data_IF_651731580840
#
_entry.id   IF_651731580840
#
_cell.length_a   1.000
_cell.length_b   1.000
_cell.length_c   1.000
_cell.angle_alpha   90.00
_cell.angle_beta   90.00
_cell.angle_gamma   90.00
#
_symmetry.space_group_name_H-M   'P 1'
#
loop_
_entity.id
_entity.type
_entity.pdbx_description
1 polymer ?
#
# COMPACT_ATOMS: atom_id res chain seq x y z
N UNK A 1 -12.72 -15.53 -5.33
CA UNK A 1 -11.33 -16.10 -4.89
C UNK A 1 -10.08 -14.78 -5.10
N UNK A 2 -9.74 -13.82 -6.05
CA UNK A 2 -9.04 -13.06 -6.51
C UNK A 2 -9.07 -12.24 -5.15
N UNK A 3 -10.16 -11.80 -4.36
CA UNK A 3 -10.42 -11.12 -3.17
C UNK A 3 -9.88 -11.56 -1.75
N UNK A 4 -10.02 -12.75 -2.32
CA UNK A 4 -9.60 -13.82 -0.97
C UNK A 4 -8.34 -13.54 -0.96
N UNK A 5 -7.88 -14.06 -1.70
CA UNK A 5 -5.50 -13.59 -2.04
C UNK A 5 -5.08 -12.39 -1.71
N UNK A 6 -6.38 -11.58 -2.28
CA UNK A 6 -5.77 -9.99 -1.79
C UNK A 6 -5.99 -9.57 -0.63
N UNK A 7 -7.14 -10.23 0.21
CA UNK A 7 -7.07 -9.68 1.48
C UNK A 7 -5.84 -10.55 2.51
N UNK A 8 -5.46 -12.21 1.96
CA UNK A 8 -4.63 -12.48 3.03
C UNK A 8 -2.89 -11.98 2.94
N UNK A 9 -2.88 -11.08 1.33
CA UNK A 9 -1.58 -10.33 1.43
C UNK A 9 -1.78 -9.48 2.00
N UNK A 10 -2.58 -8.57 2.29
CA UNK A 10 -2.73 -7.24 2.57
C UNK A 10 -2.69 -7.72 4.46
N UNK A 11 -3.35 -8.96 4.85
CA UNK A 11 -3.50 -9.43 6.31
C UNK A 11 -2.04 -10.35 6.64
N UNK A 12 -1.37 -10.82 5.84
CA UNK A 12 -0.06 -10.78 5.99
C UNK A 12 1.08 -9.76 6.12
N UNK A 13 0.94 -8.84 5.39
CA UNK A 13 1.65 -7.31 5.49
C UNK A 13 1.46 -7.05 7.00
N UNK A 14 0.08 -6.49 7.62
CA UNK A 14 -0.29 -6.35 8.52
C UNK A 14 0.35 -7.35 9.76
N UNK A 15 0.22 -8.22 9.95
CA UNK A 15 0.95 -9.10 10.53
C UNK A 15 2.20 -9.14 10.95
N UNK A 16 2.71 -9.13 9.37
CA UNK A 16 4.10 -8.89 9.83
C UNK A 16 4.82 -7.63 9.79
N UNK A 17 3.71 -6.58 10.22
CA UNK A 17 4.15 -5.17 10.28
C UNK A 17 5.33 -4.74 8.93
N UNK A 18 4.58 -5.00 7.76
CA UNK A 18 5.34 -4.57 6.38
C UNK A 18 5.20 -3.17 6.50
N UNK A 19 5.99 -2.47 5.44
CA UNK A 19 5.71 -1.31 5.70
C UNK A 19 5.10 -1.01 3.69
N UNK A 20 5.98 -1.88 2.80
CA UNK A 20 5.09 -1.56 1.91
C UNK A 20 4.91 -3.23 1.53
N UNK A 21 4.22 -3.51 0.26
CA UNK A 21 3.90 -4.71 -0.55
C UNK A 21 4.10 -4.35 -2.17
N UNK A 22 5.31 -5.34 -2.54
CA UNK A 22 5.54 -4.94 -4.31
C UNK A 22 5.42 -5.87 -4.56
N UNK A 23 4.25 -5.56 -6.14
CA UNK A 23 4.20 -6.24 -6.73
C UNK A 23 4.60 -6.29 -8.12
N UNK A 24 5.51 -7.22 -8.73
CA UNK A 24 6.64 -6.90 -9.80
C UNK A 24 5.91 -7.77 -11.27
N UNK A 25 6.19 -7.19 -11.85
CA UNK A 25 5.80 -8.14 -13.30
C UNK A 25 7.33 -8.49 -14.14
N UNK A 26 7.23 -9.69 -13.97
CA UNK A 26 8.69 -10.38 -14.40
C UNK A 26 8.50 -10.84 -15.90
N UNK A 27 9.71 -11.26 -16.37
CA UNK A 27 9.29 -12.04 -17.77
C UNK A 27 8.36 -13.23 -18.20
N UNK A 28 7.85 -14.09 -17.17
CA UNK A 28 6.88 -15.27 -17.20
C UNK A 28 5.59 -14.93 -16.31
N UNK A 29 5.95 -14.34 -15.22
CA UNK A 29 5.44 -14.09 -13.58
C UNK A 29 5.52 -12.85 -12.91
N UNK A 30 4.52 -12.86 -12.29
CA UNK A 30 4.37 -11.63 -11.29
C UNK A 30 5.28 -12.35 -10.07
N UNK A 31 6.16 -11.38 -9.54
CA UNK A 31 6.51 -11.57 -7.84
C UNK A 31 6.04 -10.73 -7.30
N UNK A 32 5.61 -11.32 -5.65
CA UNK A 32 5.15 -10.39 -4.89
C UNK A 32 6.27 -10.54 -3.90
N UNK A 33 6.88 -9.16 -3.18
CA UNK A 33 7.85 -8.95 -2.05
C UNK A 33 6.73 -8.09 -0.58
N UNK A 34 7.79 -8.27 0.05
CA UNK A 34 7.40 -7.55 1.22
C UNK A 34 8.46 -6.86 1.61
N UNK A 35 8.30 -5.72 2.52
CA UNK A 35 9.49 -4.59 2.88
C UNK A 35 9.24 -4.64 4.31
N UNK A 36 10.33 -4.98 5.33
CA UNK A 36 10.02 -5.15 6.65
C UNK A 36 10.77 -4.54 7.22
N UNK A 37 11.09 -3.28 7.57
CA UNK A 37 12.11 -2.44 8.27
C UNK A 37 13.67 -2.46 6.57
N UNK A 38 14.56 -2.96 6.58
CA UNK A 38 15.22 -2.66 6.03
C UNK A 38 15.19 -3.71 5.08
N UNK A 39 14.84 -4.78 5.16
CA UNK A 39 14.76 -6.34 4.42
C UNK A 39 13.87 -6.06 3.42
N UNK A 40 14.30 -6.70 2.14
CA UNK A 40 13.00 -7.05 0.94
C UNK A 40 12.85 -8.58 0.88
N UNK A 41 11.90 -9.05 1.31
CA UNK A 41 11.46 -10.70 1.02
C UNK A 41 10.71 -10.86 0.46
N UNK A 42 10.85 -12.30 -0.31
CA UNK A 42 9.56 -12.45 -1.27
C UNK A 42 8.77 -13.22 -0.79
N UNK A 43 7.55 -13.04 -1.25
CA UNK A 43 5.83 -14.06 -0.56
C UNK A 43 5.74 -14.75 -1.68
N UNK A 44 5.71 -14.55 -3.35
CA UNK A 44 5.30 -15.82 -3.83
C UNK A 44 4.92 -15.31 -5.16
N UNK A 45 5.05 -16.27 -5.78
CA UNK A 45 4.80 -15.90 -7.78
C UNK A 45 3.07 -15.90 -7.88
N UNK A 46 2.78 -15.45 -8.99
CA UNK A 46 1.11 -15.33 -9.97
C UNK A 46 1.44 -15.37 -10.60
N UNK A 47 0.59 -16.23 -11.51
CA UNK A 47 0.44 -15.52 -13.29
C UNK A 47 0.27 -14.40 -13.48
N UNK A 48 0.32 -14.03 -14.98
CA UNK A 48 0.13 -13.12 -15.17
C UNK A 48 -1.32 -12.53 -15.09
N UNK A 49 -2.48 -13.80 -15.03
CA UNK A 49 -3.83 -13.61 -15.24
C UNK A 49 -4.22 -13.34 -13.98
N UNK A 50 -3.57 -13.94 -13.03
CA UNK A 50 -4.03 -14.20 -11.35
C UNK A 50 -4.07 -12.49 -10.68
N UNK A 51 -2.65 -11.81 -11.01
CA UNK A 51 -2.42 -11.02 -11.02
C UNK A 51 -2.61 -9.65 -11.52
N UNK A 52 -3.21 -9.72 -12.29
CA UNK A 52 -4.15 -8.56 -13.62
C UNK A 52 -5.42 -8.59 -12.99
N UNK A 53 -5.90 -9.20 -12.69
CA UNK A 53 -7.04 -9.12 -11.94
C UNK A 53 -7.44 -9.26 -10.51
N UNK A 54 -5.89 -9.31 -9.69
CA UNK A 54 -5.75 -8.67 -8.47
C UNK A 54 -5.66 -7.12 -8.07
N UNK A 55 -4.62 -6.61 -8.97
CA UNK A 55 -4.34 -5.34 -9.44
C UNK A 55 -5.72 -4.71 -9.70
N UNK A 56 -6.56 -5.35 -10.87
CA UNK A 56 -7.55 -4.61 -10.88
C UNK A 56 -8.51 -4.38 -9.95
N UNK A 57 -8.57 -5.17 -8.86
CA UNK A 57 -9.65 -5.46 -7.53
C UNK A 57 -8.88 -4.14 -6.81
N UNK A 58 -7.14 -3.94 -5.99
CA UNK A 58 -7.10 -3.05 -5.73
C UNK A 58 -7.40 -1.91 -6.34
N UNK A 59 -6.99 -1.41 -7.41
CA UNK A 59 -7.71 -0.18 -8.41
C UNK A 59 -9.23 0.20 -8.03
N UNK A 60 -10.17 -0.91 -8.43
CA UNK A 60 -11.60 -0.70 -7.85
C UNK A 60 -11.56 -0.08 -6.58
N UNK A 61 -11.04 -0.46 -5.25
CA UNK A 61 -11.19 -0.22 -3.96
C UNK A 61 -11.02 0.75 -3.75
N UNK A 62 -9.76 1.02 -4.26
CA UNK A 62 -8.95 2.45 -4.05
C UNK A 62 -9.32 3.64 -5.20
N UNK A 63 -10.68 3.78 -5.73
CA UNK A 63 -11.32 4.40 -6.64
C UNK A 63 -10.58 5.09 -8.06
N UNK A 64 -9.82 4.30 -8.18
CA UNK A 64 -8.41 4.31 -9.37
C UNK A 64 -9.21 4.16 -10.61
N UNK A 65 -8.27 4.45 -11.95
CA UNK A 65 -8.83 4.26 -13.27
C UNK A 65 -8.61 2.59 -13.75
N UNK A 66 -9.32 1.50 -13.23
CA UNK A 66 -8.84 0.57 -13.76
C UNK A 66 -8.48 -0.17 -15.05
N UNK A 67 -9.16 0.63 -16.33
CA UNK A 67 -8.74 0.87 -17.90
C UNK A 67 -7.76 1.18 -17.61
N UNK A 68 -6.77 2.04 -17.43
CA UNK A 68 -5.57 2.82 -17.71
C UNK A 68 -4.95 2.08 -17.54
N UNK A 69 -3.27 1.84 -18.42
CA UNK A 69 -2.77 0.46 -17.79
C UNK A 69 -1.29 1.41 -18.11
N UNK A 70 -1.77 2.59 -18.73
CA UNK A 70 -0.08 3.10 -19.28
C UNK A 70 0.55 4.24 -18.02
N UNK A 71 -0.10 4.59 -17.82
CA UNK A 71 0.01 5.96 -16.89
C UNK A 71 0.32 5.70 -15.55
N UNK A 72 1.25 6.36 -14.53
CA UNK A 72 1.01 5.94 -13.16
C UNK A 72 -0.28 6.75 -12.75
N UNK A 73 -0.58 6.04 -11.55
CA UNK A 73 -2.00 6.31 -10.70
C UNK A 73 -1.86 6.18 -9.49
N UNK A 74 -1.88 6.88 -8.85
CA UNK A 74 -2.16 6.90 -7.23
C UNK A 74 -3.42 6.80 -6.37
N UNK A 75 -3.94 6.03 -5.44
CA UNK A 75 -4.86 5.87 -4.64
C UNK A 75 -4.61 5.79 -2.95
N UNK A 76 -5.91 5.54 -2.80
CA UNK A 76 -6.07 5.34 -1.03
C UNK A 76 -7.21 4.71 -0.68
N UNK A 77 -7.44 3.97 -0.07
CA UNK A 77 -8.90 3.39 0.97
C UNK A 77 -8.33 3.00 1.94
N UNK A 78 -9.43 2.68 2.77
CA UNK A 78 -9.55 1.62 4.12
C UNK A 78 -10.13 0.38 3.62
N UNK A 79 -8.80 -0.46 3.57
CA UNK A 79 -9.08 -2.00 3.16
C UNK A 79 -9.39 -2.84 4.13
N UNK A 80 -10.87 -3.49 3.79
CA UNK A 80 -11.58 -4.36 4.89
C UNK A 80 -10.85 -5.46 4.95
N UNK A 81 -10.96 -5.80 6.60
CA UNK A 81 -10.58 -7.49 6.93
C UNK A 81 -11.12 -7.95 8.26
N UNK A 82 -11.44 -9.21 8.20
CA UNK A 82 -12.29 -9.64 9.07
C UNK A 82 -12.27 -8.98 10.58
N UNK A 83 -10.97 -8.69 11.28
CA UNK A 83 -10.55 -8.02 12.49
C UNK A 83 -10.77 -6.12 12.43
N UNK A 84 -10.86 -5.85 11.53
CA UNK A 84 -10.80 -4.02 11.11
C UNK A 84 -10.62 -4.05 9.42
N UNK A 85 -9.96 -2.86 9.95
CA UNK A 85 -9.61 -2.03 8.41
C UNK A 85 -8.05 -1.35 8.68
N UNK A 86 -7.32 -1.56 7.46
CA UNK A 86 -6.19 -1.42 7.29
C UNK A 86 -6.38 -0.16 6.26
N UNK A 87 -5.72 0.93 6.43
CA UNK A 87 -5.26 2.47 5.70
C UNK A 87 -4.14 1.37 4.45
N UNK A 88 -4.69 1.97 3.16
CA UNK A 88 -3.37 1.48 2.49
C UNK A 88 -3.16 2.34 1.43
N UNK A 89 -2.31 2.33 0.97
CA UNK A 89 -1.74 3.65 -0.31
C UNK A 89 -1.49 2.61 -1.49
N UNK A 90 -1.99 3.17 -2.79
CA UNK A 90 -1.63 2.17 -3.76
C UNK A 90 -0.65 3.15 -5.06
N UNK A 91 0.58 2.70 -5.22
CA UNK A 91 0.87 3.32 -6.69
C UNK A 91 1.33 2.30 -7.73
N UNK A 92 0.44 2.98 -8.93
CA UNK A 92 0.84 1.68 -10.09
C UNK A 92 1.77 2.13 -11.20
N UNK A 93 2.60 1.49 -11.93
CA UNK A 93 3.23 2.26 -13.01
C UNK A 93 3.16 0.82 -14.10
N UNK A 94 3.02 1.58 -15.02
CA UNK A 94 2.74 0.43 -16.54
C UNK A 94 4.08 0.38 -16.81
N UNK A 95 4.59 -0.56 -17.52
CA UNK A 95 5.87 -1.11 -18.10
C UNK A 95 5.21 -1.28 -19.78
N UNK A 96 6.46 -1.38 -20.50
CA UNK A 96 6.22 -1.08 -22.06
C UNK A 96 5.62 -2.24 -22.38
N UNK A 97 5.45 -3.39 -21.61
CA UNK A 97 4.66 -4.88 -22.17
C UNK A 97 3.08 -4.85 -21.73
N UNK A 98 2.50 -3.38 -21.26
CA UNK A 98 1.14 -2.83 -20.43
C UNK A 98 0.79 -3.66 -19.55
N UNK A 99 1.74 -4.33 -18.64
CA UNK A 99 1.80 -5.02 -17.31
C UNK A 99 1.79 -3.85 -16.39
N UNK A 100 1.16 -3.48 -15.19
CA UNK A 100 1.34 -2.46 -14.14
C UNK A 100 2.29 -3.11 -13.16
N UNK A 101 2.83 -2.23 -12.56
CA UNK A 101 3.65 -2.60 -11.12
C UNK A 101 2.48 -1.80 -9.95
N UNK A 102 2.42 -2.72 -8.61
CA UNK A 102 1.93 -1.96 -8.00
C UNK A 102 2.47 -2.05 -6.94
N UNK A 103 2.69 -1.22 -6.30
CA UNK A 103 3.12 -0.76 -5.07
C UNK A 103 1.75 -0.46 -3.86
N UNK A 104 1.99 -0.77 -2.71
CA UNK A 104 0.76 -1.17 -1.62
C UNK A 104 1.55 -0.50 -0.63
N UNK A 105 1.70 0.91 0.34
CA UNK A 105 2.38 1.20 1.46
C UNK A 105 0.82 0.65 2.66
N UNK A 106 0.92 0.25 3.64
CA UNK A 106 0.70 0.27 4.89
C UNK A 106 0.60 0.86 5.63
N UNK A 107 -0.63 1.38 6.27
CA UNK A 107 0.05 2.54 6.89
C UNK A 107 -0.84 1.72 8.47
N UNK A 108 -0.07 1.40 9.63
CA UNK A 108 -0.63 0.49 10.63
C UNK A 108 -0.83 1.43 11.78
N UNK A 109 -1.76 0.80 12.51
CA UNK A 109 -2.61 1.60 13.87
C UNK A 109 -2.18 2.69 14.49
N UNK A 110 -0.94 2.14 14.86
CA UNK A 110 -0.14 3.53 15.55
C UNK A 110 0.31 4.58 14.61
N UNK A 111 0.52 4.89 13.56
CA UNK A 111 0.74 5.61 12.52
C UNK A 111 -0.93 6.21 12.54
N UNK A 112 -2.03 5.70 12.51
CA UNK A 112 -3.26 6.44 12.74
C UNK A 112 -3.25 7.03 13.78
N UNK A 113 -3.42 6.29 14.78
CA UNK A 113 -3.27 6.96 16.05
C UNK A 113 -2.56 8.42 16.26
N UNK A 114 -1.43 8.14 15.87
CA UNK A 114 -0.91 9.45 16.18
C UNK A 114 -1.19 10.79 15.73
N UNK A 115 -1.52 10.45 14.46
CA UNK A 115 -2.04 11.08 13.66
C UNK A 115 -4.09 11.99 13.69
N UNK A 116 -4.59 10.79 14.46
CA UNK A 116 -5.86 11.01 14.98
C UNK A 116 -5.25 11.94 16.45
N UNK A 117 -4.34 11.77 17.38
CA UNK A 117 -4.16 12.36 18.56
C UNK A 117 -3.52 13.90 17.65
N UNK A 118 -2.69 13.88 17.15
CA UNK A 118 -2.15 15.03 16.34
C UNK A 118 -3.34 16.27 16.11
N UNK A 119 -4.33 15.94 14.89
CA UNK A 119 -5.28 16.34 14.51
C UNK A 119 -6.64 16.76 15.59
N UNK A 120 -6.61 16.04 16.96
CA UNK A 120 -7.50 16.32 17.84
C UNK A 120 -6.93 17.18 18.87
N UNK A 121 -5.64 17.46 18.91
CA UNK A 121 -5.27 18.43 20.01
C UNK A 121 -4.52 19.30 19.39
N UNK A 122 -5.30 20.97 18.88
CA UNK A 122 -4.45 21.91 18.32
C UNK A 122 -3.75 22.37 19.31
N UNK A 123 -3.62 22.15 20.30
CA UNK A 123 -2.43 22.89 21.23
C UNK A 123 -1.48 22.10 21.26
N UNK A 124 -1.32 21.38 21.57
CA UNK A 124 -0.49 20.19 21.05
C UNK A 124 0.26 20.27 19.78
N UNK A 125 -0.63 20.88 18.46
CA UNK A 125 -0.11 20.72 17.18
C UNK A 125 0.72 22.25 17.07
N UNK A 126 0.16 23.14 18.32
CA UNK A 126 0.93 24.61 18.25
C UNK A 126 2.36 24.27 19.21
N UNK A 127 2.80 23.59 19.74
CA UNK A 127 3.97 23.93 20.97
C UNK A 127 4.49 22.72 19.76
N UNK A 128 4.29 21.64 19.33
CA UNK A 128 5.08 21.16 18.51
C UNK A 128 5.43 21.32 17.12
N UNK A 129 4.53 22.17 16.63
CA UNK A 129 4.34 22.43 15.21
C UNK A 129 5.69 22.55 14.23
N UNK A 130 6.89 22.90 14.98
CA UNK A 130 8.21 23.33 14.47
C UNK A 130 8.99 22.24 14.50
N UNK A 131 9.11 21.50 15.57
CA UNK A 131 9.71 20.28 15.80
C UNK A 131 8.59 19.14 14.80
N UNK A 132 7.78 19.08 15.34
CA UNK A 132 6.61 17.61 14.63
C UNK A 132 6.69 17.80 13.24
N UNK A 133 6.15 18.77 12.73
CA UNK A 133 5.89 18.38 11.22
C UNK A 133 6.81 18.16 10.98
N UNK A 134 8.18 18.89 11.07
CA UNK A 134 9.86 18.42 10.88
C UNK A 134 9.89 17.15 10.16
N UNK A 135 9.80 16.62 11.87
CA UNK A 135 9.53 15.03 11.76
C UNK A 135 9.29 14.04 11.08
N UNK A 136 7.74 14.46 10.84
CA UNK A 136 6.78 13.83 10.11
C UNK A 136 6.58 14.19 8.66
N UNK A 137 6.99 15.49 8.39
CA UNK A 137 7.30 15.48 7.08
C UNK A 137 8.25 14.97 6.07
N UNK A 138 9.92 15.62 6.93
CA UNK A 138 10.72 15.75 5.92
C UNK A 138 10.81 14.26 5.96
N UNK A 139 11.07 12.89 6.70
CA UNK A 139 11.65 11.91 6.35
C UNK A 139 10.21 11.11 5.88
N UNK A 140 9.29 11.46 6.24
CA UNK A 140 8.00 10.65 5.26
C UNK A 140 7.47 10.91 4.23
N UNK A 141 7.89 12.24 3.89
CA UNK A 141 7.67 12.72 2.80
C UNK A 141 8.74 12.71 2.11
N UNK A 142 9.44 12.10 1.97
CA UNK A 142 10.15 11.65 0.88
C UNK A 142 10.39 10.59 0.79
#
# INVERSE_FOLDING_TARGET
MVQEIAKKLIRMGKKEEAQDLYFIPRKEEYQVFMRVGDERRFVQSFPFEDMMAMISHFKFVAGMNVGEKRRSQLGSCDYPLEDGMVSIRLSTVGDYRGYESLVIRLLHDEERELRFWFDQLPELKKKLAGRWLYLFAGPVGS
#
